data_IF_677786464120
#
_entry.id   IF_677786464120
#
_cell.length_a   1.000
_cell.length_b   1.000
_cell.length_c   1.000
_cell.angle_alpha   90.00
_cell.angle_beta   90.00
_cell.angle_gamma   90.00
#
_symmetry.space_group_name_H-M   'P 1'
#
loop_
_entity.id
_entity.type
_entity.pdbx_description
1 polymer ?
#
# COMPACT_ATOMS: atom_id res chain seq x y z
N UNK A 1 50.80 -19.85 1.28
CA UNK A 1 49.87 -19.50 0.53
C UNK A 1 48.76 -19.79 0.91
N UNK A 2 48.18 -21.46 1.55
CA UNK A 2 46.91 -21.70 1.93
C UNK A 2 46.87 -21.31 3.40
N UNK A 3 47.41 -20.26 4.25
CA UNK A 3 46.87 -19.68 5.50
C UNK A 3 45.98 -18.52 5.28
N UNK A 4 46.46 -17.36 4.12
CA UNK A 4 45.56 -16.62 4.23
C UNK A 4 44.04 -16.85 3.61
N UNK A 5 44.32 -17.90 2.07
CA UNK A 5 43.15 -18.76 2.05
C UNK A 5 42.20 -19.23 2.66
N UNK A 6 42.04 -19.91 3.90
CA UNK A 6 42.07 -20.39 5.01
C UNK A 6 41.06 -19.23 5.91
N UNK A 7 41.64 -17.91 6.30
CA UNK A 7 41.16 -16.34 6.30
C UNK A 7 40.14 -16.21 6.15
N UNK A 8 40.66 -16.17 4.80
CA UNK A 8 39.13 -15.05 3.35
C UNK A 8 38.52 -15.94 4.01
N UNK A 9 38.45 -17.25 3.69
CA UNK A 9 36.95 -18.26 3.52
C UNK A 9 36.48 -18.43 4.24
N UNK A 10 36.68 -18.40 5.93
CA UNK A 10 36.43 -18.54 7.00
C UNK A 10 35.42 -17.14 7.11
N UNK A 11 36.16 -15.91 7.06
CA UNK A 11 35.63 -14.64 7.17
C UNK A 11 34.08 -14.52 5.70
N UNK A 12 34.61 -15.35 4.40
CA UNK A 12 33.64 -15.10 3.13
C UNK A 12 32.44 -15.80 4.06
N UNK A 13 32.33 -17.20 5.34
CA UNK A 13 31.62 -18.02 4.88
C UNK A 13 30.66 -17.02 6.30
N UNK A 14 31.25 -16.36 7.30
CA UNK A 14 30.51 -15.93 8.20
C UNK A 14 30.00 -14.78 7.61
N UNK A 15 30.41 -14.18 6.82
CA UNK A 15 29.48 -13.12 6.34
C UNK A 15 28.33 -13.29 5.20
N UNK A 16 28.81 -14.51 4.68
CA UNK A 16 27.43 -15.01 3.94
C UNK A 16 26.63 -15.48 5.12
N UNK A 17 26.81 -15.94 6.16
CA UNK A 17 25.75 -16.17 7.30
C UNK A 17 24.93 -15.15 8.32
N UNK A 18 26.03 -14.36 7.94
CA UNK A 18 25.25 -12.74 8.74
C UNK A 18 24.70 -12.45 7.76
N UNK A 19 24.53 -12.16 6.31
CA UNK A 19 23.45 -11.21 5.38
C UNK A 19 22.22 -12.48 5.42
N UNK A 20 21.96 -13.52 4.44
CA UNK A 20 21.12 -14.40 4.80
C UNK A 20 20.93 -15.54 6.02
N UNK A 21 21.64 -15.31 7.06
CA UNK A 21 20.35 -15.89 8.30
C UNK A 21 20.53 -17.63 8.39
N UNK A 22 20.13 -17.76 8.96
CA UNK A 22 20.11 -19.65 9.21
C UNK A 22 18.40 -19.62 8.49
N UNK A 23 18.06 -21.17 7.66
CA UNK A 23 17.39 -21.44 7.18
C UNK A 23 16.20 -21.46 8.10
N UNK A 24 14.55 -21.12 8.02
CA UNK A 24 13.56 -21.26 8.53
C UNK A 24 13.38 -19.93 9.96
N UNK A 25 13.96 -18.80 9.91
CA UNK A 25 13.98 -17.46 10.18
C UNK A 25 12.95 -17.05 9.48
N UNK A 26 12.03 -16.17 10.51
CA UNK A 26 11.04 -15.37 10.19
C UNK A 26 11.49 -14.15 10.12
N UNK A 27 11.73 -12.99 8.80
CA UNK A 27 12.10 -12.10 8.35
C UNK A 27 10.70 -11.29 9.11
N UNK A 28 11.26 -10.04 9.44
CA UNK A 28 10.04 -8.32 9.19
C UNK A 28 10.07 -7.76 8.21
N UNK A 29 11.54 -8.28 7.16
CA UNK A 29 11.04 -7.63 5.72
C UNK A 29 10.69 -8.03 4.77
N UNK A 30 10.39 -7.38 3.77
CA UNK A 30 9.21 -7.74 3.00
C UNK A 30 10.41 -9.04 2.30
N UNK A 31 9.43 -10.23 1.52
CA UNK A 31 9.98 -11.11 1.25
C UNK A 31 10.78 -11.02 -0.37
N UNK A 32 11.93 -11.61 -0.32
CA UNK A 32 13.11 -11.58 -1.20
C UNK A 32 12.49 -12.18 -2.40
N UNK A 33 12.24 -11.01 -3.69
CA UNK A 33 11.45 -11.66 -4.95
C UNK A 33 13.06 -11.50 -6.45
N UNK A 34 12.87 -12.66 -6.69
CA UNK A 34 14.11 -13.29 -7.51
C UNK A 34 13.27 -13.31 -9.26
N UNK A 35 12.23 -13.23 -9.13
CA UNK A 35 11.34 -12.90 -10.79
C UNK A 35 10.64 -12.06 -10.80
N UNK A 36 10.87 -11.02 -11.68
CA UNK A 36 9.60 -10.11 -11.74
C UNK A 36 8.14 -10.54 -12.19
N UNK A 37 7.28 -10.96 -11.03
CA UNK A 37 6.36 -11.46 -11.46
C UNK A 37 5.36 -10.51 -11.60
N UNK A 38 5.58 -9.87 -12.42
CA UNK A 38 4.27 -8.77 -12.28
C UNK A 38 3.92 -8.09 -10.97
N UNK A 39 4.37 -8.32 -9.51
CA UNK A 39 3.56 -7.68 -8.72
C UNK A 39 4.21 -6.09 -8.40
N UNK A 40 5.03 -6.19 -8.69
CA UNK A 40 5.54 -4.46 -9.07
C UNK A 40 5.19 -4.10 -10.48
N UNK A 41 4.09 -3.29 -10.88
CA UNK A 41 3.84 -3.17 -12.46
C UNK A 41 4.28 -1.91 -12.76
N UNK A 42 4.59 -1.56 -13.88
CA UNK A 42 4.98 0.22 -14.19
C UNK A 42 3.62 0.44 -14.35
N UNK A 43 3.00 0.84 -13.44
CA UNK A 43 1.82 1.87 -13.98
C UNK A 43 1.29 1.84 -12.32
N UNK A 44 0.79 3.59 -12.03
CA UNK A 44 0.46 4.20 -11.03
C UNK A 44 -0.51 3.91 -10.47
N UNK A 45 -0.93 3.46 -9.06
CA UNK A 45 -1.67 2.84 -8.91
C UNK A 45 -2.84 4.29 -8.05
N UNK A 46 -4.15 4.04 -7.81
CA UNK A 46 -5.13 5.05 -7.34
C UNK A 46 -3.96 5.90 -5.89
N UNK A 47 -3.58 4.93 -5.02
CA UNK A 47 -2.90 5.40 -3.79
C UNK A 47 -1.36 5.44 -3.86
N UNK A 48 -0.77 5.63 -4.77
CA UNK A 48 0.76 5.23 -5.19
C UNK A 48 1.76 6.68 -5.06
N UNK A 49 2.77 6.66 -4.31
CA UNK A 49 3.65 7.92 -4.55
C UNK A 49 4.28 7.73 -5.71
N UNK A 50 4.20 9.37 -5.74
CA UNK A 50 5.17 9.64 -7.71
C UNK A 50 5.55 11.10 -7.46
N UNK A 51 6.95 10.25 -7.63
CA UNK A 51 7.91 11.56 -7.81
C UNK A 51 7.51 12.76 -8.68
N UNK A 52 7.14 12.76 -9.80
CA UNK A 52 7.07 13.75 -11.02
C UNK A 52 5.94 14.61 -10.58
N UNK A 53 5.17 15.05 -9.66
CA UNK A 53 4.89 15.94 -8.71
C UNK A 53 5.23 16.56 -7.84
N UNK A 54 5.19 17.86 -7.48
CA UNK A 54 5.88 18.39 -6.17
C UNK A 54 5.25 17.93 -4.64
N UNK A 55 4.25 17.10 -5.08
CA UNK A 55 3.46 16.51 -3.63
C UNK A 55 3.96 15.26 -3.30
N UNK A 56 4.37 14.67 -4.33
CA UNK A 56 4.67 13.26 -4.42
C UNK A 56 3.52 12.16 -4.49
N UNK A 57 2.50 12.81 -4.69
CA UNK A 57 1.07 12.21 -4.91
C UNK A 57 1.46 12.02 -6.55
N UNK A 58 0.63 10.40 -6.91
CA UNK A 58 0.09 9.95 -8.00
C UNK A 58 -0.96 10.32 -8.26
N UNK A 59 -2.17 10.05 -7.00
CA UNK A 59 -3.86 10.48 -7.94
C UNK A 59 -3.22 12.40 -7.78
N UNK A 60 -4.27 12.76 -8.21
CA UNK A 60 -4.05 14.03 -8.73
C UNK A 60 -5.88 14.36 -8.52
N UNK A 61 -5.70 15.57 -7.79
CA UNK A 61 -7.75 16.76 -7.61
C UNK A 61 -8.16 16.58 -8.53
N UNK A 62 -9.44 16.53 -8.83
CA UNK A 62 -9.95 17.31 -9.83
C UNK A 62 -10.14 18.53 -10.16
N UNK A 63 -10.23 19.44 -10.68
CA UNK A 63 -9.86 20.55 -11.40
C UNK A 63 -11.09 21.13 -10.39
N UNK A 64 -11.26 22.86 -9.54
CA UNK A 64 -12.50 23.22 -9.09
C UNK A 64 -13.56 23.48 -10.06
N UNK A 65 -14.68 23.28 -9.54
CA UNK A 65 -15.68 23.27 -10.29
C UNK A 65 -16.60 21.75 -11.27
N UNK A 66 -15.12 20.92 -11.05
CA UNK A 66 -15.70 19.78 -11.84
C UNK A 66 -17.17 18.86 -11.35
N UNK A 67 -17.99 18.69 -11.85
CA UNK A 67 -19.48 17.99 -11.64
C UNK A 67 -19.03 16.16 -11.95
N UNK A 68 -19.24 15.35 -11.47
CA UNK A 68 -18.94 14.40 -11.32
C UNK A 68 -20.43 13.77 -12.13
N UNK A 69 -20.52 12.84 -12.94
CA UNK A 69 -21.34 12.06 -14.00
C UNK A 69 -21.96 11.34 -12.95
N UNK A 70 -23.15 10.98 -12.68
CA UNK A 70 -24.20 10.18 -12.04
C UNK A 70 -23.99 10.56 -10.12
N UNK A 71 -23.46 11.87 -9.73
CA UNK A 71 -23.00 11.96 -8.34
C UNK A 71 -24.42 13.10 -8.63
N UNK A 72 -25.22 13.16 -7.46
CA UNK A 72 -26.29 13.99 -7.01
C UNK A 72 -25.83 14.51 -5.58
N UNK A 73 -26.15 16.13 -5.14
CA UNK A 73 -25.51 16.30 -4.08
C UNK A 73 -26.90 15.38 -3.31
N UNK A 74 -26.37 15.23 -1.97
CA UNK A 74 -27.49 15.27 -0.46
C UNK A 74 -28.09 15.84 -0.48
N UNK A 75 -29.60 15.18 -0.83
CA UNK A 75 -30.71 16.76 -0.61
C UNK A 75 -30.88 16.46 1.04
N UNK A 76 -30.91 17.67 2.01
CA UNK A 76 -31.07 17.60 3.06
C UNK A 76 -32.67 16.55 2.76
N UNK A 77 -32.89 15.91 3.99
CA UNK A 77 -34.10 14.57 4.53
C UNK A 77 -34.85 16.37 4.91
N UNK A 78 -35.94 16.57 4.52
CA UNK A 78 -36.82 17.41 5.02
C UNK A 78 -37.74 16.35 5.97
N UNK A 79 -37.16 15.98 7.60
CA UNK A 79 -38.14 15.65 8.47
C UNK A 79 -39.56 15.85 7.85
N UNK A 80 -40.17 15.17 7.26
CA UNK A 80 -41.61 14.86 7.45
C UNK A 80 -41.72 14.09 8.85
N UNK A 81 -41.78 15.02 9.61
CA UNK A 81 -42.51 14.56 10.74
C UNK A 81 -43.69 14.29 10.17
N UNK A 82 -43.91 13.32 9.96
CA UNK A 82 -45.56 12.06 10.00
C UNK A 82 -45.77 11.94 11.32
N UNK A 83 -46.66 13.19 11.25
CA UNK A 83 -47.76 12.56 13.01
C UNK A 83 -48.14 11.25 13.08
N UNK A 84 -47.23 10.92 13.87
CA UNK A 84 -47.84 9.38 14.36
C UNK A 84 -49.50 9.83 14.41
N UNK A 85 -50.03 9.42 14.02
CA UNK A 85 -51.93 9.43 14.42
C UNK A 85 -52.20 7.82 14.90
N UNK A 86 -51.58 8.20 16.55
CA UNK A 86 -52.11 7.87 17.34
C UNK A 86 -53.40 7.11 17.11
N UNK A 87 -54.25 5.78 16.75
CA UNK A 87 -55.02 5.75 16.89
C UNK A 87 -55.91 5.23 18.00
N UNK A 88 -57.28 4.79 18.48
CA UNK A 88 -58.03 4.96 19.52
C UNK A 88 -57.64 3.80 20.07
N UNK A 89 -56.57 2.69 19.91
CA UNK A 89 -56.48 1.34 20.29
C UNK A 89 -55.19 0.65 20.63
N UNK A 90 -54.24 2.03 21.02
CA UNK A 90 -52.89 2.49 21.77
C UNK A 90 -52.70 2.41 22.69
#
# INVERSE_FOLDING_TARGET
MLRGFFVIFLLSTIAVIAVFGFRGQKSTQPPTEVFPDMVRQPKVRAQAPLDLFSDGRGPRLPVPGTVPIGYEMPKPETAETQAIEVGPWS
#
